data_IF_750111328308
#
_entry.id   IF_750111328308
#
_cell.length_a   1.000
_cell.length_b   1.000
_cell.length_c   1.000
_cell.angle_alpha   90.00
_cell.angle_beta   90.00
_cell.angle_gamma   90.00
#
_symmetry.space_group_name_H-M   'P 1'
#
loop_
_entity.id
_entity.type
_entity.pdbx_description
1 polymer ?
#
# COMPACT_ATOMS: atom_id res chain seq x y z
N UNK A 1 -15.13 7.42 0.58
CA UNK A 1 -14.97 5.28 0.87
C UNK A 1 -14.72 5.36 2.69
N UNK A 2 -15.90 4.53 3.36
CA UNK A 2 -15.88 4.54 4.60
C UNK A 2 -14.70 3.49 5.35
N UNK A 3 -14.56 2.98 6.00
CA UNK A 3 -13.87 2.33 6.95
C UNK A 3 -15.30 1.23 7.28
N UNK A 4 -14.52 -0.39 7.04
CA UNK A 4 -15.59 -1.51 7.55
C UNK A 4 -14.54 -2.36 8.02
N UNK A 5 -15.27 -2.75 9.38
CA UNK A 5 -14.68 -3.50 10.22
C UNK A 5 -15.09 -4.75 10.48
N UNK A 6 -14.95 -5.90 9.26
CA UNK A 6 -15.95 -7.00 9.34
C UNK A 6 -15.20 -8.42 10.66
N UNK A 7 -13.99 -7.88 10.89
CA UNK A 7 -13.16 -9.26 12.06
C UNK A 7 -13.91 -8.94 13.70
N UNK A 8 -14.18 -7.54 14.10
CA UNK A 8 -14.23 -7.31 15.01
C UNK A 8 -15.44 -5.88 15.64
N UNK A 9 -15.45 -6.10 16.75
CA UNK A 9 -16.62 -5.00 17.41
C UNK A 9 -16.41 -3.95 18.45
N UNK A 10 -16.30 -2.93 18.78
CA UNK A 10 -16.25 -2.47 20.51
C UNK A 10 -16.95 -2.73 21.66
N UNK A 11 -16.09 -2.79 22.54
CA UNK A 11 -17.02 -3.73 23.78
C UNK A 11 -18.53 -3.42 24.05
N UNK A 12 -19.15 -2.35 23.88
CA UNK A 12 -20.03 -1.49 23.98
C UNK A 12 -20.73 -1.62 22.77
N UNK A 13 -20.90 -2.15 21.72
CA UNK A 13 -21.60 -3.09 20.39
C UNK A 13 -23.25 -3.34 20.94
N UNK A 14 -24.21 -2.83 20.42
CA UNK A 14 -25.66 -2.94 20.86
C UNK A 14 -25.45 -4.68 20.56
N UNK A 15 -25.06 -5.22 19.57
CA UNK A 15 -25.03 -6.55 19.25
C UNK A 15 -24.54 -7.99 20.35
N UNK A 16 -23.83 -6.87 21.62
CA UNK A 16 -23.54 -7.57 22.57
C UNK A 16 -24.60 -7.78 23.40
N UNK A 17 -25.80 -7.08 23.82
CA UNK A 17 -26.82 -7.70 24.46
C UNK A 17 -27.87 -8.13 23.35
N UNK A 18 -28.15 -7.78 22.15
CA UNK A 18 -28.97 -7.77 21.00
C UNK A 18 -28.95 -9.11 20.55
N UNK A 19 -27.40 -10.07 20.27
CA UNK A 19 -27.03 -10.82 19.36
C UNK A 19 -25.75 -11.17 20.20
N UNK A 20 -25.76 -11.21 21.38
CA UNK A 20 -24.28 -12.17 22.07
C UNK A 20 -23.89 -13.53 21.52
N UNK A 21 -24.61 -14.39 20.42
CA UNK A 21 -24.04 -15.10 19.80
C UNK A 21 -23.32 -15.11 18.56
N UNK A 22 -23.28 -14.03 18.43
CA UNK A 22 -22.14 -13.36 17.37
C UNK A 22 -21.07 -13.43 17.01
N UNK A 23 -20.69 -13.32 18.59
CA UNK A 23 -19.00 -13.64 19.43
C UNK A 23 -18.67 -14.77 19.04
N UNK A 24 -17.59 -14.90 19.58
CA UNK A 24 -16.61 -16.02 19.92
C UNK A 24 -16.64 -15.93 21.49
N UNK A 25 -16.63 -16.87 22.02
CA UNK A 25 -17.23 -17.24 23.78
C UNK A 25 -16.27 -18.12 23.69
N UNK A 26 -15.28 -17.62 24.77
CA UNK A 26 -14.42 -18.60 25.60
C UNK A 26 -14.99 -19.25 26.82
N UNK A 27 -13.84 -20.20 27.04
CA UNK A 27 -14.19 -20.99 28.51
C UNK A 27 -13.19 -20.76 29.70
N UNK A 28 -13.38 -20.77 31.22
CA UNK A 28 -12.55 -20.72 31.69
C UNK A 28 -11.12 -20.74 31.80
N UNK A 29 -11.15 -22.33 31.28
CA UNK A 29 -10.04 -23.00 30.57
C UNK A 29 -9.14 -21.87 29.67
N UNK A 30 -10.18 -21.49 28.93
CA UNK A 30 -9.19 -20.73 27.52
C UNK A 30 -8.76 -19.22 28.51
N UNK A 31 -9.80 -18.50 29.14
CA UNK A 31 -9.36 -17.68 30.19
C UNK A 31 -7.88 -18.07 30.66
N UNK A 32 -7.71 -18.95 31.49
CA UNK A 32 -7.07 -19.54 32.74
C UNK A 32 -5.80 -19.61 31.69
N UNK A 33 -5.51 -20.01 30.49
CA UNK A 33 -4.87 -20.19 29.61
C UNK A 33 -4.13 -18.93 28.74
N UNK A 34 -4.83 -18.25 28.75
CA UNK A 34 -4.80 -16.70 27.68
C UNK A 34 -5.60 -15.63 28.16
N UNK A 35 -5.17 -15.54 29.78
CA UNK A 35 -6.24 -14.23 29.89
C UNK A 35 -5.95 -13.10 29.32
N UNK A 36 -4.78 -12.26 28.47
CA UNK A 36 -5.07 -11.32 27.68
C UNK A 36 -5.95 -11.16 26.39
N UNK A 37 -6.92 -12.78 26.17
CA UNK A 37 -7.25 -13.38 24.77
C UNK A 37 -8.98 -12.87 24.67
N UNK A 38 -8.85 -12.85 26.16
CA UNK A 38 -10.90 -12.70 27.03
C UNK A 38 -11.21 -11.86 27.89
N UNK A 39 -12.41 -11.47 28.07
CA UNK A 39 -13.19 -10.66 28.80
C UNK A 39 -14.41 -10.94 29.12
N UNK A 40 -14.81 -10.69 30.69
CA UNK A 40 -16.15 -10.68 30.59
C UNK A 40 -16.89 -9.43 30.48
N UNK A 41 -17.76 -9.45 29.66
CA UNK A 41 -18.74 -8.39 29.73
C UNK A 41 -20.41 -8.38 30.11
N UNK A 42 -21.28 -7.93 29.98
CA UNK A 42 -22.61 -7.89 30.48
C UNK A 42 -23.54 -7.72 28.99
N UNK A 43 -23.82 -9.11 28.94
CA UNK A 43 -24.58 -9.07 27.69
C UNK A 43 -26.34 -8.55 27.72
N UNK A 44 -26.57 -8.19 28.84
CA UNK A 44 -27.90 -7.94 29.22
C UNK A 44 -28.76 -9.20 30.09
N UNK A 45 -27.96 -10.01 29.41
CA UNK A 45 -28.65 -11.62 30.35
C UNK A 45 -27.78 -12.07 31.50
N UNK A 46 -26.55 -11.25 31.36
CA UNK A 46 -25.64 -11.69 32.69
C UNK A 46 -23.94 -11.55 31.99
N UNK A 47 -23.52 -11.91 32.70
CA UNK A 47 -21.74 -12.04 32.12
C UNK A 47 -21.88 -13.17 31.38
N UNK A 48 -20.55 -13.00 30.19
CA UNK A 48 -20.12 -13.77 29.68
C UNK A 48 -19.07 -13.82 29.46
N UNK A 49 -18.08 -14.75 28.79
CA UNK A 49 -17.01 -14.13 28.17
C UNK A 49 -16.48 -14.21 27.19
N UNK A 50 -16.26 -13.39 26.82
CA UNK A 50 -15.87 -13.35 24.95
C UNK A 50 -14.72 -12.97 24.80
N UNK A 51 -13.53 -13.66 23.65
CA UNK A 51 -12.61 -13.37 23.12
C UNK A 51 -12.44 -12.07 22.20
N UNK A 52 -11.31 -11.19 22.88
CA UNK A 52 -11.04 -10.36 21.67
C UNK A 52 -10.96 -10.19 20.64
N UNK A 53 -11.04 -9.36 19.68
CA UNK A 53 -10.32 -9.27 18.23
C UNK A 53 -8.80 -9.84 18.54
N UNK A 54 -8.70 -10.76 16.94
CA UNK A 54 -6.78 -10.44 16.83
C UNK A 54 -6.96 -11.34 15.40
N UNK A 55 -5.43 -11.44 15.49
CA UNK A 55 -4.90 -12.02 14.62
C UNK A 55 -4.51 -13.66 15.16
N UNK A 56 -4.20 -14.15 14.32
CA UNK A 56 -3.46 -15.49 14.94
C UNK A 56 -1.72 -15.36 15.70
N UNK A 57 -1.24 -14.35 15.41
CA UNK A 57 -0.06 -14.10 15.99
C UNK A 57 0.34 -13.02 17.33
N UNK A 58 -0.41 -12.41 17.51
CA UNK A 58 -0.78 -11.21 18.38
C UNK A 58 -1.35 -11.72 19.78
N UNK A 59 -1.53 -10.96 20.98
CA UNK A 59 -2.41 -11.22 21.76
C UNK A 59 -3.98 -10.49 21.41
N UNK A 60 -4.70 -10.53 21.71
CA UNK A 60 -6.13 -9.62 22.02
C UNK A 60 -5.82 -8.12 22.27
N UNK A 61 -6.58 -7.49 20.96
CA UNK A 61 -6.99 -6.03 21.18
C UNK A 61 -8.05 -5.98 22.25
N UNK A 62 -7.51 -5.45 23.34
CA UNK A 62 -8.08 -5.19 24.56
C UNK A 62 -9.59 -4.29 24.58
N UNK A 63 -9.46 -3.83 23.45
CA UNK A 63 -10.73 -2.85 23.11
C UNK A 63 -11.81 -3.00 22.32
N UNK A 64 -11.56 -4.45 21.74
CA UNK A 64 -12.83 -5.15 20.91
C UNK A 64 -13.15 -6.39 21.34
N UNK A 65 -14.43 -7.04 20.67
CA UNK A 65 -14.83 -8.39 20.69
C UNK A 65 -14.90 -9.25 19.52
N UNK A 66 -14.39 -10.19 19.29
CA UNK A 66 -14.05 -11.10 18.15
C UNK A 66 -15.75 -11.92 17.36
N UNK A 67 -16.04 -11.16 16.59
CA UNK A 67 -17.06 -11.75 15.51
C UNK A 67 -16.80 -13.50 15.39
N UNK A 68 -17.70 -14.00 15.73
CA UNK A 68 -17.77 -15.88 15.12
C UNK A 68 -18.16 -16.15 13.84
N UNK A 69 -17.47 -15.92 12.52
CA UNK A 69 -18.04 -16.13 11.09
C UNK A 69 -18.53 -17.88 10.91
N UNK A 70 -18.03 -18.50 12.01
CA UNK A 70 -19.21 -20.01 11.82
C UNK A 70 -20.47 -19.60 12.58
N UNK A 71 -20.71 -18.89 13.12
CA UNK A 71 -22.28 -18.96 13.88
C UNK A 71 -22.82 -18.28 12.23
N UNK A 72 -23.88 -19.32 11.93
CA UNK A 72 -25.05 -19.20 10.89
C UNK A 72 -25.02 -17.45 10.13
N UNK A 73 -25.75 -16.86 11.21
CA UNK A 73 -26.17 -15.53 11.28
C UNK A 73 -25.41 -13.93 11.13
N UNK A 74 -23.92 -14.49 11.51
CA UNK A 74 -23.15 -13.49 11.64
C UNK A 74 -22.88 -12.94 10.12
N UNK A 75 -22.45 -13.92 9.30
CA UNK A 75 -21.99 -12.89 7.93
C UNK A 75 -23.03 -12.21 7.27
N UNK A 76 -24.66 -12.93 7.61
CA UNK A 76 -25.44 -12.44 6.86
C UNK A 76 -25.61 -10.90 7.71
N UNK A 77 -25.78 -10.83 8.93
CA UNK A 77 -26.04 -9.88 9.78
C UNK A 77 -24.82 -8.36 8.81
N UNK A 78 -22.95 -9.17 8.95
CA UNK A 78 -21.92 -8.14 8.65
C UNK A 78 -22.09 -7.96 7.12
N UNK A 79 -23.07 -8.54 6.06
CA UNK A 79 -23.21 -8.54 5.00
C UNK A 79 -24.34 -7.32 4.94
N UNK A 80 -25.46 -7.39 5.62
CA UNK A 80 -26.30 -5.98 5.85
C UNK A 80 -25.58 -4.64 6.50
N UNK A 81 -25.02 -4.99 7.31
CA UNK A 81 -23.89 -3.28 7.57
C UNK A 81 -23.18 -3.07 6.69
N UNK A 82 -22.53 -3.91 5.57
CA UNK A 82 -21.85 -3.32 4.44
C UNK A 82 -22.79 -3.15 3.32
N UNK A 83 -23.75 -3.50 3.01
CA UNK A 83 -25.10 -2.83 2.24
C UNK A 83 -25.26 -1.22 2.90
N UNK A 84 -25.74 -1.15 4.47
CA UNK A 84 -26.07 0.21 4.76
C UNK A 84 -24.82 0.99 4.28
N UNK A 85 -23.71 0.68 4.47
CA UNK A 85 -22.28 1.48 4.51
C UNK A 85 -21.90 1.87 2.75
N UNK A 86 -22.25 0.64 2.33
CA UNK A 86 -22.58 1.10 0.62
C UNK A 86 -23.80 2.13 0.04
N UNK A 87 -24.80 2.81 0.76
CA UNK A 87 -25.66 3.38 0.20
C UNK A 87 -24.95 4.64 0.89
N UNK A 88 -23.95 4.85 2.16
CA UNK A 88 -23.73 6.09 2.05
C UNK A 88 -22.03 6.77 1.39
N UNK A 89 -21.52 5.56 0.83
CA UNK A 89 -20.32 6.12 0.26
C UNK A 89 -19.72 5.38 -1.24
N UNK A 90 -19.05 5.67 -1.55
CA UNK A 90 -18.12 5.21 -3.06
C UNK A 90 -17.65 3.68 -2.90
N UNK A 91 -17.25 3.36 -1.41
CA UNK A 91 -16.32 2.28 -1.33
C UNK A 91 -16.17 2.12 -0.12
N UNK A 92 -15.46 0.93 0.29
CA UNK A 92 -15.20 0.61 1.59
C UNK A 92 -13.18 0.43 1.34
N UNK A 93 -12.74 0.44 2.76
CA UNK A 93 -11.30 -0.44 3.08
C UNK A 93 -11.85 -0.90 4.28
N UNK A 94 -11.28 -2.39 3.94
CA UNK A 94 -11.78 -3.41 4.98
C UNK A 94 -10.69 -3.46 5.86
N UNK A 95 -11.02 -3.36 7.05
CA UNK A 95 -10.07 -3.77 8.18
C UNK A 95 -9.59 -5.08 8.25
N UNK A 96 -8.31 -5.23 8.66
CA UNK A 96 -7.59 -6.59 8.82
C UNK A 96 -8.37 -7.69 8.05
N UNK A 97 -9.09 -7.55 6.06
CA UNK A 97 -9.95 -8.11 5.73
C UNK A 97 -8.93 -10.04 5.39
N UNK A 98 -8.28 -10.35 5.69
CA UNK A 98 -7.77 -11.40 5.57
C UNK A 98 -8.01 -11.96 7.01
N UNK A 99 -8.75 -12.00 7.66
CA UNK A 99 -8.81 -12.73 9.35
C UNK A 99 -10.31 -13.22 8.98
N UNK A 100 -11.01 -12.65 8.19
CA UNK A 100 -12.40 -13.34 8.09
C UNK A 100 -12.34 -14.59 6.60
N UNK A 101 -10.96 -14.43 6.46
CA UNK A 101 -11.09 -15.80 5.26
C UNK A 101 -10.79 -17.26 6.10
N UNK A 102 -11.48 -18.24 5.51
CA UNK A 102 -11.85 -19.84 6.28
C UNK A 102 -10.63 -20.18 6.62
N UNK A 103 -9.23 -20.14 6.07
CA UNK A 103 -8.04 -20.59 7.10
C UNK A 103 -7.27 -20.07 7.65
N UNK A 104 -7.39 -18.49 7.75
CA UNK A 104 -6.93 -17.68 8.21
C UNK A 104 -7.72 -17.69 10.28
N UNK A 105 -9.24 -17.94 10.11
CA UNK A 105 -10.02 -17.98 10.83
C UNK A 105 -9.75 -19.27 11.54
N UNK A 106 -9.67 -20.10 10.70
CA UNK A 106 -9.66 -21.41 11.81
C UNK A 106 -8.40 -22.05 11.82
N UNK A 107 -7.34 -20.82 11.82
CA UNK A 107 -6.29 -20.86 12.53
C UNK A 107 -5.86 -19.97 14.05
N UNK A 108 -6.90 -19.73 13.75
CA UNK A 108 -7.11 -18.59 15.23
C UNK A 108 -7.84 -19.22 15.85
N UNK A 109 -9.05 -19.51 15.74
CA UNK A 109 -10.09 -20.10 15.88
C UNK A 109 -10.37 -21.46 16.73
N UNK A 110 -10.07 -22.43 15.46
CA UNK A 110 -10.03 -23.77 15.49
C UNK A 110 -11.35 -24.01 14.99
N UNK A 111 -12.04 -23.07 14.17
CA UNK A 111 -13.26 -23.74 13.81
C UNK A 111 -12.88 -23.00 12.08
N UNK A 112 -13.56 -23.45 11.03
CA UNK A 112 -13.92 -22.95 9.97
C UNK A 112 -14.67 -22.54 9.29
N UNK A 113 -15.41 -21.35 9.15
CA UNK A 113 -16.26 -20.64 8.29
C UNK A 113 -16.55 -20.58 6.93
N UNK A 114 -17.74 -20.17 6.23
CA UNK A 114 -18.06 -20.41 4.87
C UNK A 114 -17.23 -19.23 4.63
N UNK A 115 -16.87 -18.96 3.34
CA UNK A 115 -15.99 -17.79 2.14
C UNK A 115 -17.62 -16.60 2.61
N UNK A 116 -16.84 -15.61 2.85
CA UNK A 116 -17.34 -14.53 2.81
C UNK A 116 -17.24 -13.47 2.11
N UNK A 117 -16.27 -13.18 1.65
CA UNK A 117 -15.93 -11.96 0.82
C UNK A 117 -16.57 -12.27 -0.53
N UNK A 118 -16.47 -12.99 -1.41
CA UNK A 118 -17.13 -13.20 -2.79
C UNK A 118 -18.67 -12.90 -2.53
N UNK A 119 -18.99 -13.47 -1.81
CA UNK A 119 -20.88 -13.02 -1.35
C UNK A 119 -20.91 -11.60 -1.32
N UNK A 120 -20.80 -11.53 -0.14
CA UNK A 120 -20.35 -10.12 -0.10
C UNK A 120 -20.26 -8.91 -0.97
N UNK A 121 -19.11 -9.03 -1.49
CA UNK A 121 -19.00 -8.39 -2.84
C UNK A 121 -19.67 -8.56 -3.77
N UNK A 122 -19.95 -9.34 -4.31
CA UNK A 122 -20.93 -9.65 -5.53
C UNK A 122 -22.62 -8.92 -4.71
N UNK A 123 -23.12 -9.15 -3.37
CA UNK A 123 -24.19 -9.26 -3.63
C UNK A 123 -24.08 -7.29 -3.39
N UNK A 124 -23.24 -6.59 -2.87
CA UNK A 124 -23.25 -5.40 -2.67
C UNK A 124 -23.18 -4.60 -4.78
N UNK A 125 -22.20 -5.23 -5.19
CA UNK A 125 -21.86 -4.65 -6.64
C UNK A 125 -23.71 -4.82 -7.07
N UNK A 126 -24.49 -5.81 -6.67
CA UNK A 126 -25.84 -6.18 -7.22
C UNK A 126 -26.45 -4.93 -7.23
N UNK A 127 -25.98 -4.62 -6.35
CA UNK A 127 -26.80 -2.98 -6.16
C UNK A 127 -26.57 -1.47 -6.54
N UNK A 128 -24.55 -1.58 -6.40
CA UNK A 128 -24.08 -0.26 -6.19
C UNK A 128 -22.91 -1.00 -7.39
N UNK A 129 -22.97 -1.05 -8.94
CA UNK A 129 -21.95 -1.83 -9.43
C UNK A 129 -20.76 -1.07 -9.82
N UNK A 130 -20.18 0.01 -9.26
CA UNK A 130 -18.83 0.98 -9.32
C UNK A 130 -18.86 1.14 -8.07
N UNK A 131 -18.89 0.33 -7.10
CA UNK A 131 -18.50 0.71 -5.69
C UNK A 131 -17.00 -0.24 -5.63
N UNK A 132 -16.45 0.45 -4.68
CA UNK A 132 -15.24 -0.32 -4.22
C UNK A 132 -14.97 -0.92 -3.78
N UNK A 133 -13.39 -1.43 -3.50
CA UNK A 133 -13.30 -2.50 -2.13
C UNK A 133 -12.06 -2.41 -2.15
N UNK A 134 -11.39 -1.68 -0.90
CA UNK A 134 -9.77 -2.03 -0.76
C UNK A 134 -9.34 -2.39 0.89
N UNK A 135 -8.94 -3.66 0.42
CA UNK A 135 -8.41 -4.69 1.59
C UNK A 135 -6.85 -3.90 2.21
N UNK A 136 -7.20 -3.83 3.89
CA UNK A 136 -6.02 -4.08 4.54
C UNK A 136 -5.45 -5.67 4.90
N UNK A 137 -4.14 -6.07 4.25
CA UNK A 137 -3.95 -7.14 3.67
C UNK A 137 -2.63 -7.47 4.15
N UNK A 138 -1.76 -8.25 4.82
CA UNK A 138 -0.76 -9.20 5.22
C UNK A 138 -0.66 -10.49 5.09
N UNK A 139 0.38 -10.82 5.36
CA UNK A 139 0.61 -12.34 4.98
C UNK A 139 0.79 -12.70 3.81
N UNK A 140 1.21 -12.07 2.27
CA UNK A 140 0.85 -12.73 1.26
C UNK A 140 -0.19 -13.06 0.29
N UNK A 141 -0.93 -12.54 1.07
CA UNK A 141 -2.22 -12.63 0.83
C UNK A 141 -3.47 -11.53 0.11
N UNK A 142 -1.91 -10.61 -0.86
CA UNK A 142 -2.68 -9.33 -1.30
C UNK A 142 -3.27 -9.93 -2.79
N UNK A 143 -2.88 -10.86 -3.59
CA UNK A 143 -3.26 -11.67 -4.62
C UNK A 143 -4.47 -12.69 -4.19
N UNK A 144 -4.46 -13.27 -2.85
CA UNK A 144 -5.96 -13.59 -2.73
C UNK A 144 -7.17 -12.76 -2.68
N UNK A 145 -7.07 -11.52 -1.68
CA UNK A 145 -7.79 -10.72 -1.55
C UNK A 145 -8.21 -9.82 -3.41
N UNK A 146 -7.38 -10.03 -4.25
CA UNK A 146 -7.56 -9.05 -5.48
C UNK A 146 -8.12 -10.64 -6.37
N UNK A 147 -8.08 -11.83 -6.03
CA UNK A 147 -9.17 -12.86 -6.68
C UNK A 147 -10.40 -12.95 -6.05
N UNK A 148 -10.62 -12.59 -4.98
CA UNK A 148 -11.54 -12.37 -4.53
C UNK A 148 -13.20 -11.15 -4.99
N UNK A 149 -12.44 -10.40 -5.31
CA UNK A 149 -12.50 -9.25 -6.07
C UNK A 149 -12.48 -7.78 -5.18
N UNK A 150 -11.50 -7.92 -4.73
CA UNK A 150 -11.04 -6.49 -4.33
C UNK A 150 -10.33 -5.77 -4.64
N UNK A 151 -10.65 -4.01 -5.01
CA UNK A 151 -10.47 -3.78 -6.25
C UNK A 151 -8.63 -3.38 -5.99
N UNK A 152 -8.46 -2.93 -4.61
CA UNK A 152 -6.98 -2.57 -4.40
C UNK A 152 -6.61 -3.88 -3.02
N UNK A 153 -5.42 -3.85 -3.10
CA UNK A 153 -4.70 -4.53 -1.74
C UNK A 153 -4.01 -3.93 -0.94
N UNK A 154 -3.71 -3.80 -0.32
CA UNK A 154 -2.74 -3.20 0.35
C UNK A 154 -1.03 -3.53 -0.10
N UNK A 155 -0.27 -2.50 0.07
CA UNK A 155 1.54 -3.29 -0.31
C UNK A 155 2.41 -2.97 0.22
N UNK A 156 2.39 -3.27 1.46
CA UNK A 156 2.78 -3.50 3.02
C UNK A 156 4.38 -4.06 2.53
N UNK A 157 3.98 -4.86 1.66
CA UNK A 157 5.61 -5.18 1.49
C UNK A 157 7.36 -4.24 0.92
N UNK A 158 6.45 -3.69 -0.65
CA UNK A 158 6.90 -2.14 -0.69
C UNK A 158 7.54 -1.42 0.27
N UNK A 159 6.31 -1.31 0.67
CA UNK A 159 6.86 -0.64 2.32
C UNK A 159 7.65 -0.46 2.84
N UNK A 160 7.90 -2.19 3.64
CA UNK A 160 8.84 -2.69 4.07
C UNK A 160 9.98 -2.91 3.72
N UNK A 161 9.99 -3.33 2.17
CA UNK A 161 11.22 -3.15 1.18
C UNK A 161 11.71 -1.65 1.61
N UNK A 162 11.06 -0.67 1.28
CA UNK A 162 11.65 0.62 1.03
C UNK A 162 12.29 0.94 2.50
N UNK A 163 11.33 0.92 3.13
CA UNK A 163 11.89 1.22 4.70
C UNK A 163 13.27 0.03 5.05
N UNK A 164 13.82 -0.85 4.72
CA UNK A 164 14.59 -1.88 4.38
C UNK A 164 16.08 -1.12 4.03
N UNK A 165 15.66 -0.37 3.17
CA UNK A 165 17.01 0.82 2.34
C UNK A 165 17.64 -0.02 1.12
N UNK A 166 17.22 -0.99 0.71
CA UNK A 166 17.58 -2.45 -0.22
C UNK A 166 17.20 -1.60 -1.80
N UNK A 167 17.66 -1.20 -2.69
CA UNK A 167 16.96 -1.45 -3.93
C UNK A 167 16.89 -2.15 -4.90
N UNK A 168 17.34 -3.84 -4.73
CA UNK A 168 17.63 -4.91 -4.91
C UNK A 168 15.97 -5.50 -4.50
N UNK A 169 15.66 -5.93 -3.65
CA UNK A 169 14.33 -6.40 -2.78
C UNK A 169 12.93 -5.16 -3.23
N UNK A 170 13.03 -4.36 -3.76
CA UNK A 170 12.39 -3.05 -4.27
C UNK A 170 12.08 -3.63 -5.72
N UNK A 171 13.27 -3.68 -6.44
CA UNK A 171 13.13 -3.94 -7.65
C UNK A 171 12.48 -5.05 -8.02
N UNK A 172 12.84 -6.39 -7.21
CA UNK A 172 12.62 -7.65 -7.59
C UNK A 172 10.84 -8.09 -7.00
N UNK A 173 10.38 -6.90 -6.34
CA UNK A 173 8.86 -6.47 -5.83
C UNK A 173 8.21 -6.39 -7.20
N UNK A 174 8.95 -5.13 -8.05
CA UNK A 174 8.54 -4.45 -9.45
C UNK A 174 8.55 -5.36 -10.47
N UNK A 175 8.92 -6.62 -10.32
CA UNK A 175 8.89 -7.65 -11.68
C UNK A 175 7.56 -8.19 -11.52
N UNK A 176 6.49 -7.99 -10.84
CA UNK A 176 5.37 -8.77 -10.79
C UNK A 176 4.44 -8.27 -11.67
N UNK A 177 3.51 -9.10 -12.25
CA UNK A 177 2.80 -8.81 -13.52
C UNK A 177 2.11 -7.40 -13.22
N UNK A 178 1.53 -7.14 -14.63
CA UNK A 178 0.35 -5.40 -14.27
C UNK A 178 -0.67 -5.92 -13.64
N UNK A 179 -1.16 -6.93 -13.88
CA UNK A 179 -2.51 -7.27 -13.25
C UNK A 179 -2.27 -7.17 -12.00
N UNK A 180 -1.41 -7.48 -11.16
CA UNK A 180 -1.50 -7.62 -9.74
C UNK A 180 -0.95 -5.94 -9.12
N UNK A 181 0.43 -5.42 -9.82
CA UNK A 181 0.36 -4.39 -9.36
C UNK A 181 0.03 -3.01 -9.34
N UNK A 182 -1.18 -3.17 -10.39
CA UNK A 182 -2.08 -1.99 -10.86
C UNK A 182 -3.40 -1.88 -9.93
N UNK A 183 -3.25 -3.14 -8.84
CA UNK A 183 -4.72 -3.25 -7.86
C UNK A 183 -3.41 -3.78 -6.66
N UNK A 184 -2.39 -2.71 -6.21
CA UNK A 184 -2.08 -2.44 -5.16
C UNK A 184 -1.76 -1.12 -4.36
N UNK A 185 -2.55 -1.07 -3.37
CA UNK A 185 -2.39 0.45 -2.69
C UNK A 185 -1.98 0.70 -1.94
N UNK A 186 -0.62 1.74 -2.75
CA UNK A 186 1.17 2.10 -2.20
C UNK A 186 0.84 3.17 -1.50
N UNK A 187 1.66 3.43 -0.52
CA UNK A 187 1.51 4.03 0.83
C UNK A 187 3.19 4.11 1.76
N UNK A 188 3.64 5.45 1.90
CA UNK A 188 4.81 5.57 2.94
C UNK A 188 4.36 5.67 4.43
N UNK A 189 3.03 5.87 4.54
CA UNK A 189 2.10 5.37 5.83
C UNK A 189 1.01 5.75 5.93
N UNK A 190 0.48 5.15 7.11
CA UNK A 190 -0.65 5.10 7.33
C UNK A 190 -1.21 5.59 8.48
N UNK A 191 -2.22 5.36 9.36
CA UNK A 191 -2.53 5.54 10.73
C UNK A 191 -1.90 4.48 11.72
N UNK A 192 -1.07 3.58 11.65
CA UNK A 192 -0.85 2.25 11.89
C UNK A 192 0.57 2.03 11.66
N UNK A 193 1.49 3.17 10.75
CA UNK A 193 2.35 2.52 10.34
C UNK A 193 3.28 3.73 11.21
N UNK A 194 4.33 3.71 11.40
CA UNK A 194 5.52 5.40 11.42
C UNK A 194 5.38 6.44 10.81
N UNK A 195 5.27 7.61 10.85
CA UNK A 195 5.34 8.72 9.97
C UNK A 195 6.65 8.06 8.85
N UNK A 196 5.90 8.49 7.78
CA UNK A 196 7.55 8.54 6.47
C UNK A 196 8.46 9.57 7.32
N UNK A 197 8.03 10.81 7.69
CA UNK A 197 9.28 11.87 7.82
C UNK A 197 9.98 11.72 9.04
N UNK A 198 9.37 10.80 10.04
CA UNK A 198 10.35 10.55 10.94
C UNK A 198 11.03 9.11 10.76
N UNK A 199 10.53 8.10 9.83
CA UNK A 199 11.08 6.62 9.62
C UNK A 199 12.07 6.55 8.75
N UNK A 200 12.08 7.50 7.67
CA UNK A 200 12.66 7.46 6.42
C UNK A 200 14.02 8.66 7.06
N UNK A 201 15.50 7.96 6.14
CA UNK A 201 16.01 9.15 6.62
C UNK A 201 16.00 10.49 5.41
N UNK A 202 16.45 12.04 5.70
CA UNK A 202 16.67 12.71 4.57
C UNK A 202 17.10 12.24 3.47
N UNK A 203 16.66 12.85 2.34
CA UNK A 203 16.33 12.16 0.79
C UNK A 203 16.01 10.79 0.80
N UNK A 204 16.25 9.87 1.84
CA UNK A 204 15.81 8.46 1.67
C UNK A 204 13.64 8.57 1.60
N UNK A 205 13.14 9.47 2.24
CA UNK A 205 12.07 9.67 1.92
C UNK A 205 11.39 10.08 0.44
N UNK A 206 12.08 11.34 0.17
CA UNK A 206 11.63 11.38 -1.18
C UNK A 206 12.17 10.32 -2.06
N UNK A 207 13.43 9.32 -1.76
CA UNK A 207 13.64 8.41 -3.27
C UNK A 207 12.62 7.61 -2.62
N UNK A 208 12.02 7.56 -2.00
CA UNK A 208 10.96 6.65 -1.15
C UNK A 208 9.47 6.66 -2.07
N UNK A 209 9.40 7.72 -1.80
CA UNK A 209 8.02 8.80 -2.20
C UNK A 209 7.53 8.80 -3.94
N UNK A 210 8.88 8.86 -4.52
CA UNK A 210 9.06 8.38 -6.15
C UNK A 210 9.16 7.29 -6.49
N UNK A 211 9.61 6.25 -5.52
CA UNK A 211 9.49 4.92 -6.40
C UNK A 211 7.43 5.04 -5.85
N UNK A 212 7.26 4.65 -4.52
CA UNK A 212 6.08 4.76 -3.86
C UNK A 212 4.76 4.71 -5.34
N UNK A 213 4.75 6.23 -5.41
CA UNK A 213 3.87 6.76 -6.31
C UNK A 213 3.90 7.07 -7.50
N UNK A 214 5.21 6.48 -8.16
CA UNK A 214 5.64 6.98 -9.76
C UNK A 214 5.91 5.72 -10.39
N UNK A 215 5.40 4.35 -9.13
CA UNK A 215 4.87 3.13 -9.80
C UNK A 215 3.52 2.71 -10.18
N UNK A 216 3.18 1.76 -10.71
CA UNK A 216 1.70 1.50 -10.88
C UNK A 216 0.79 0.97 -9.51
N UNK A 217 -0.43 1.34 -9.33
CA UNK A 217 -1.30 1.47 -8.12
C UNK A 217 -1.85 2.41 -7.29
N UNK A 218 -3.10 2.31 -6.84
CA UNK A 218 -3.66 3.38 -6.27
C UNK A 218 -2.66 4.06 -5.20
N UNK A 219 -2.20 5.35 -5.49
CA UNK A 219 -1.69 6.07 -4.44
C UNK A 219 -2.58 6.34 -3.13
N UNK A 220 -1.89 6.01 -2.47
CA UNK A 220 -2.65 6.40 -1.44
C UNK A 220 -1.58 6.98 -0.33
N UNK A 221 -2.15 8.51 0.10
CA UNK A 221 -1.37 9.28 0.75
C UNK A 221 -1.78 9.26 2.43
N UNK A 222 -1.58 9.42 3.52
CA UNK A 222 -1.75 9.75 4.94
C UNK A 222 -1.82 11.34 4.99
N UNK A 223 -2.96 11.90 6.18
CA UNK A 223 -2.85 13.25 6.20
C UNK A 223 -1.95 13.55 6.82
N UNK A 224 -1.45 15.07 6.96
CA UNK A 224 -0.14 15.18 6.98
C UNK A 224 1.38 14.50 6.66
N UNK A 225 0.76 14.22 5.52
CA UNK A 225 2.13 13.44 5.05
C UNK A 225 2.87 14.44 4.23
N UNK A 226 2.25 15.30 3.24
CA UNK A 226 2.49 16.33 2.23
C UNK A 226 3.05 17.51 3.27
N UNK A 227 3.06 17.54 4.29
CA UNK A 227 3.60 18.60 5.68
C UNK A 227 4.58 18.21 5.98
N UNK A 228 5.10 16.91 6.34
CA UNK A 228 6.26 16.14 6.14
C UNK A 228 6.16 15.75 8.35
N UNK A 229 3.96 15.80 8.53
CA UNK A 229 4.78 15.67 10.14
C UNK A 229 5.09 14.43 10.38
N UNK A 230 5.91 14.28 11.68
CA UNK A 230 6.68 13.28 12.90
C UNK A 230 5.76 12.35 13.52
N UNK A 231 4.76 12.93 14.35
CA UNK A 231 4.10 12.62 15.40
C UNK A 231 2.82 11.68 14.75
N UNK A 232 3.43 10.31 15.47
CA UNK A 232 2.24 9.71 15.58
C UNK A 232 1.34 9.69 16.01
N UNK A 233 -0.07 10.07 15.74
CA UNK A 233 -1.66 9.80 16.54
C UNK A 233 -2.21 9.07 16.60
N UNK A 234 -2.47 8.46 17.54
CA UNK A 234 -3.72 6.88 17.90
C UNK A 234 -4.81 7.62 17.40
N UNK A 235 -5.33 6.43 16.53
CA UNK A 235 -6.64 6.93 16.12
C UNK A 235 -7.81 6.67 17.25
N UNK A 236 -7.41 6.56 18.85
CA UNK A 236 -8.07 6.80 19.94
C UNK A 236 -8.25 7.90 20.34
N UNK A 237 -7.23 9.09 19.84
CA UNK A 237 -7.12 10.43 20.57
C UNK A 237 -8.03 11.59 19.53
N UNK A 238 -8.70 12.11 20.23
CA UNK A 238 -9.52 13.68 19.46
C UNK A 238 -8.26 14.96 18.95
N UNK A 239 -7.38 14.57 19.21
CA UNK A 239 -5.80 16.02 19.17
C UNK A 239 -5.04 15.46 18.56
N UNK A 240 -4.17 16.45 17.84
CA UNK A 240 -2.96 16.30 17.03
C UNK A 240 -2.41 16.99 17.67
N UNK A 241 -0.23 17.27 17.93
CA UNK A 241 0.13 17.98 18.31
C UNK A 241 0.04 19.20 17.06
N UNK A 242 0.61 19.72 17.46
CA UNK A 242 1.03 21.02 16.62
C UNK A 242 2.52 20.87 15.97
N UNK A 243 2.35 20.69 14.90
CA UNK A 243 3.79 20.51 14.53
C UNK A 243 4.29 21.54 13.15
N UNK A 244 5.50 22.01 13.20
CA UNK A 244 5.71 22.86 11.86
C UNK A 244 5.60 22.19 10.85
N UNK A 245 5.02 22.88 9.52
CA UNK A 245 5.35 22.19 8.13
C UNK A 245 6.96 22.09 7.66
N UNK A 246 7.01 20.58 7.19
CA UNK A 246 8.50 20.90 6.51
C UNK A 246 8.84 21.35 5.13
N UNK A 247 8.63 22.54 4.81
CA UNK A 247 8.79 23.63 3.76
C UNK A 247 9.23 22.77 2.30
N UNK A 248 10.58 22.23 2.72
CA UNK A 248 11.25 21.20 2.05
C UNK A 248 10.38 20.03 1.44
N UNK A 249 9.89 18.96 1.95
CA UNK A 249 9.09 18.05 1.78
C UNK A 249 7.59 18.31 1.18
N UNK A 250 7.00 19.93 1.85
CA UNK A 250 5.73 20.09 0.89
C UNK A 250 6.29 20.62 -0.43
N UNK A 251 7.29 21.32 -0.96
CA UNK A 251 7.52 22.00 -1.99
C UNK A 251 7.76 21.01 -3.17
N UNK A 252 8.68 19.19 -2.23
CA UNK A 252 9.01 18.25 -3.08
C UNK A 252 7.34 17.11 -3.34
N UNK A 253 6.38 17.27 -2.46
CA UNK A 253 5.13 16.77 -2.49
C UNK A 253 4.80 17.31 -3.35
N UNK A 254 4.73 18.78 -3.87
CA UNK A 254 3.91 19.60 -4.79
C UNK A 254 4.42 19.54 -6.15
N UNK A 255 5.85 19.10 -6.53
CA UNK A 255 6.34 18.51 -7.68
C UNK A 255 5.57 17.44 -8.02
N UNK A 256 6.18 16.30 -6.98
CA UNK A 256 5.18 15.27 -7.40
C UNK A 256 3.99 15.11 -7.32
N UNK A 257 2.82 15.21 -6.75
CA UNK A 257 2.15 15.25 -7.13
C UNK A 257 1.65 16.17 -8.58
N UNK A 258 2.03 17.46 -9.76
CA UNK A 258 2.16 17.69 -10.54
C UNK A 258 2.65 16.38 -11.70
N UNK A 259 3.52 15.63 -11.04
CA UNK A 259 4.20 15.15 -12.05
C UNK A 259 2.94 13.62 -12.22
N UNK A 260 2.36 13.71 -11.06
CA UNK A 260 1.01 12.57 -11.15
C UNK A 260 -0.11 12.65 -12.03
N UNK A 261 -0.19 14.10 -12.45
CA UNK A 261 -1.23 14.57 -13.16
C UNK A 261 -0.84 14.16 -14.66
N UNK A 262 0.31 14.24 -14.64
CA UNK A 262 0.99 13.89 -16.24
C UNK A 262 0.01 12.75 -17.18
N UNK A 263 -0.72 12.90 -18.08
CA UNK A 263 -1.36 11.85 -18.63
C UNK A 263 -0.55 10.65 -18.98
N UNK A 264 0.62 10.58 -18.94
CA UNK A 264 2.04 9.85 -19.41
C UNK A 264 2.05 8.67 -18.36
N UNK A 265 1.73 9.54 -17.17
CA UNK A 265 2.26 9.04 -15.83
C UNK A 265 1.10 8.01 -15.14
N UNK A 266 -0.05 8.87 -15.73
CA UNK A 266 -1.81 8.42 -14.93
C UNK A 266 -2.35 7.45 -15.89
N UNK A 267 -1.79 7.98 -17.35
CA UNK A 267 -2.91 6.69 -17.57
C UNK A 267 -2.27 5.99 -18.85
N UNK A 268 -0.61 5.42 -18.47
CA UNK A 268 0.86 5.34 -19.63
C UNK A 268 0.69 3.98 -19.22
N UNK A 269 1.47 3.53 -20.46
CA UNK A 269 2.09 1.68 -20.20
C UNK A 269 3.32 2.09 -19.06
N UNK A 270 3.44 1.35 -18.12
CA UNK A 270 4.22 0.85 -17.33
C UNK A 270 5.50 0.09 -17.94
N UNK A 271 6.94 0.17 -17.74
CA UNK A 271 7.52 -1.05 -17.70
C UNK A 271 8.73 -0.45 -16.99
N UNK A 272 9.02 -1.57 -15.97
CA UNK A 272 10.70 -1.48 -15.20
C UNK A 272 11.55 -1.74 -16.32
N UNK A 273 12.46 -0.81 -16.10
CA UNK A 273 13.83 -1.06 -17.19
C UNK A 273 14.86 -1.76 -16.36
N UNK A 274 15.54 -2.25 -17.31
CA UNK A 274 17.25 -3.42 -17.03
C UNK A 274 18.57 -1.89 -16.82
N UNK A 275 19.13 -2.70 -15.92
CA UNK A 275 20.06 -2.18 -15.20
C UNK A 275 21.62 -2.65 -15.34
N UNK A 276 22.69 -1.88 -16.30
CA UNK A 276 23.76 -2.58 -16.16
C UNK A 276 24.76 -2.11 -15.93
N UNK A 277 25.72 -2.60 -15.46
CA UNK A 277 26.95 -2.10 -14.61
C UNK A 277 27.61 -0.85 -15.64
N UNK A 278 28.41 0.09 -14.69
CA UNK A 278 28.98 1.30 -15.34
C UNK A 278 29.98 1.10 -16.01
N UNK A 279 30.93 -0.28 -15.90
CA UNK A 279 31.87 -0.07 -16.20
C UNK A 279 32.41 -1.99 -15.70
N UNK A 280 33.27 -2.79 -16.12
CA UNK A 280 33.53 -3.98 -15.31
C UNK A 280 33.67 -4.15 -13.67
N UNK A 281 33.23 -5.09 -12.90
CA UNK A 281 33.48 -4.95 -12.00
C UNK A 281 32.79 -4.09 -10.77
N UNK A 282 31.65 -2.80 -11.70
CA UNK A 282 31.04 -2.14 -11.04
C UNK A 282 29.61 -2.76 -10.42
N UNK A 283 29.48 -2.91 -9.37
CA UNK A 283 28.44 -3.41 -8.58
C UNK A 283 27.17 -2.19 -7.70
N UNK A 284 27.71 -0.77 -8.28
CA UNK A 284 26.58 -0.08 -8.18
C UNK A 284 25.32 0.13 -8.53
N UNK A 285 25.36 -0.31 -9.98
CA UNK A 285 24.01 -0.77 -10.65
C UNK A 285 22.98 -1.29 -10.15
N UNK A 286 23.17 -2.14 -8.90
CA UNK A 286 22.40 -3.19 -8.21
C UNK A 286 21.82 -2.04 -6.97
N UNK A 287 22.20 -0.83 -6.96
CA UNK A 287 21.48 0.32 -6.30
C UNK A 287 20.30 1.08 -7.00
N UNK A 288 20.12 1.11 -8.10
CA UNK A 288 19.23 1.69 -8.98
C UNK A 288 17.61 0.77 -9.04
N UNK A 289 16.77 1.49 -9.05
CA UNK A 289 15.09 1.43 -9.32
C UNK A 289 14.74 1.99 -10.43
N UNK A 290 14.42 1.48 -11.54
CA UNK A 290 14.60 2.58 -12.94
C UNK A 290 13.43 2.30 -13.80
N UNK A 291 12.31 2.67 -14.46
CA UNK A 291 11.04 2.60 -15.23
C UNK A 291 10.94 3.25 -16.19
N UNK A 292 9.58 2.98 -17.00
CA UNK A 292 9.28 3.38 -17.69
C UNK A 292 7.12 3.88 -17.87
N UNK A 293 7.25 5.40 -18.18
CA UNK A 293 5.97 5.59 -18.60
C UNK A 293 5.78 5.95 -20.37
N UNK A 294 5.25 4.89 -21.04
CA UNK A 294 4.18 5.58 -22.21
C UNK A 294 3.47 6.03 -22.47
N UNK A 295 3.29 7.17 -22.93
CA UNK A 295 1.55 7.06 -23.62
C UNK A 295 1.23 8.41 -25.04
N UNK A 296 0.70 8.08 -25.42
CA UNK A 296 0.73 8.62 -27.10
C UNK A 296 2.04 9.04 -27.46
N UNK A 297 3.01 8.43 -27.76
CA UNK A 297 4.16 9.04 -28.02
C UNK A 297 5.10 9.25 -26.99
N UNK A 298 4.44 9.95 -25.88
CA UNK A 298 5.53 10.34 -25.07
C UNK A 298 5.96 9.28 -23.94
N UNK A 299 6.95 9.45 -23.47
CA UNK A 299 8.01 9.24 -22.43
C UNK A 299 8.43 10.06 -21.48
N UNK A 300 7.95 8.98 -20.28
CA UNK A 300 8.62 9.30 -19.06
C UNK A 300 9.60 8.55 -18.58
N UNK A 301 10.69 8.55 -18.24
CA UNK A 301 11.89 7.56 -17.51
C UNK A 301 12.16 8.05 -15.48
N UNK A 302 11.71 7.43 -15.27
CA UNK A 302 12.49 7.44 -13.98
C UNK A 302 13.31 6.79 -13.58
N UNK A 303 14.45 7.16 -12.63
CA UNK A 303 15.20 6.39 -12.46
C UNK A 303 15.82 7.01 -10.75
N UNK A 304 16.08 6.23 -9.46
CA UNK A 304 16.45 6.88 -8.93
C UNK A 304 17.63 5.37 -7.82
N UNK A 305 18.70 6.24 -7.30
CA UNK A 305 19.81 5.87 -6.80
C UNK A 305 18.61 5.57 -5.22
N UNK A 306 18.59 4.02 -4.95
CA UNK A 306 18.01 3.66 -3.48
C UNK A 306 18.93 3.14 -2.35
N UNK A 307 19.94 4.12 -2.27
CA UNK A 307 21.46 3.54 -1.52
C UNK A 307 21.46 4.94 -0.71
N UNK A 308 22.50 4.81 0.35
CA UNK A 308 22.63 5.93 1.06
C UNK A 308 24.38 6.54 0.50
N UNK A 309 24.74 6.09 -0.79
CA UNK A 309 26.07 6.59 -0.77
C UNK A 309 26.02 6.45 -2.92
N UNK A 310 26.65 7.77 -3.03
CA UNK A 310 26.85 8.05 -5.11
C UNK A 310 27.06 6.58 -5.49
N UNK A 311 26.06 6.08 -6.44
CA UNK A 311 26.37 5.09 -7.12
C UNK A 311 26.06 5.52 -8.93
N UNK A 312 26.45 4.59 -9.70
CA UNK A 312 26.49 4.44 -11.18
C UNK A 312 25.65 3.59 -12.19
N UNK A 313 24.86 3.98 -13.08
CA UNK A 313 24.57 2.84 -13.89
C UNK A 313 24.38 3.23 -15.46
N UNK A 314 23.90 1.77 -16.05
CA UNK A 314 23.78 2.39 -17.65
C UNK A 314 21.78 1.72 -17.54
N UNK A 315 21.17 2.70 -17.73
CA UNK A 315 19.80 2.59 -17.75
C UNK A 315 19.42 1.96 -19.25
N UNK A 316 19.01 0.62 -19.86
CA UNK A 316 18.55 0.45 -20.71
C UNK A 316 17.25 1.15 -21.35
N UNK A 317 17.62 1.71 -22.61
CA UNK A 317 16.52 2.21 -23.23
C UNK A 317 16.17 1.95 -24.84
N UNK A 318 16.45 0.76 -24.79
CA UNK A 318 15.77 0.26 -26.14
C UNK A 318 15.04 -0.30 -26.01
N UNK A 319 13.83 -0.93 -25.42
CA UNK A 319 12.74 -1.19 -25.06
C UNK A 319 11.61 -0.08 -25.40
N UNK A 320 12.64 1.59 -25.35
CA UNK A 320 11.23 2.51 -25.58
C UNK A 320 10.86 3.13 -27.37
N UNK A 321 12.01 2.33 -28.24
CA UNK A 321 11.69 2.66 -29.46
C UNK A 321 11.90 4.22 -29.90
N UNK A 322 13.04 4.68 -28.82
CA UNK A 322 13.63 6.33 -29.26
C UNK A 322 13.91 6.19 -30.70
N UNK A 323 13.96 7.33 -31.73
CA UNK A 323 14.56 7.88 -32.75
C UNK A 323 16.09 8.17 -33.00
N UNK A 324 16.40 7.66 -33.83
CA UNK A 324 17.84 8.67 -34.18
C UNK A 324 17.65 9.54 -34.12
N UNK A 325 18.65 10.15 -33.80
CA UNK A 325 19.34 11.93 -33.82
C UNK A 325 19.05 12.44 -32.01
N UNK A 326 19.37 14.02 -32.08
CA UNK A 326 19.17 14.30 -30.62
C UNK A 326 18.05 14.12 -29.91
N UNK A 327 18.53 13.49 -28.59
CA UNK A 327 17.02 13.30 -27.67
C UNK A 327 17.81 14.38 -26.74
N UNK A 328 16.45 15.37 -26.16
CA UNK A 328 16.97 15.92 -25.06
C UNK A 328 15.74 15.06 -23.63
N UNK A 329 16.30 14.88 -22.56
CA UNK A 329 15.79 14.45 -21.30
C UNK A 329 15.85 15.44 -20.62
N UNK A 330 14.63 16.33 -19.74
CA UNK A 330 14.43 16.76 -18.54
C UNK A 330 14.15 16.74 -17.65
N UNK A 331 14.65 16.87 -16.39
CA UNK A 331 14.14 16.57 -15.34
C UNK A 331 12.86 17.35 -14.79
N UNK A 332 12.02 16.30 -14.19
CA UNK A 332 10.68 16.91 -13.47
C UNK A 332 10.28 16.69 -12.37
N UNK A 333 11.35 16.72 -11.63
CA UNK A 333 11.57 16.61 -9.71
C UNK A 333 12.65 17.66 -9.72
N UNK A 334 13.51 17.99 -10.26
CA UNK A 334 15.02 18.79 -10.58
C UNK A 334 15.45 19.56 -11.49
N UNK A 335 16.37 20.21 -11.60
CA UNK A 335 16.52 21.02 -12.76
C UNK A 335 17.38 20.24 -13.72
N UNK A 336 17.97 19.03 -13.58
CA UNK A 336 18.99 18.02 -14.49
C UNK A 336 18.70 18.11 -16.41
N UNK A 337 19.37 17.96 -16.92
CA UNK A 337 19.10 18.43 -18.50
C UNK A 337 20.23 17.98 -19.50
N UNK A 338 19.96 16.90 -19.80
CA UNK A 338 20.88 16.23 -20.87
C UNK A 338 20.48 16.10 -22.44
N UNK A 339 21.40 16.01 -23.00
CA UNK A 339 21.42 16.10 -24.37
C UNK A 339 21.80 14.86 -24.93
N UNK A 340 21.63 13.93 -25.41
CA UNK A 340 22.47 12.59 -26.05
C UNK A 340 22.13 12.24 -27.27
N UNK A 341 23.08 11.43 -28.06
CA UNK A 341 22.71 10.92 -29.36
C UNK A 341 21.35 9.51 -28.85
N UNK A 342 20.44 9.69 -30.05
CA UNK A 342 19.50 8.40 -30.05
C UNK A 342 20.21 7.15 -29.98
N UNK A 343 21.56 6.77 -30.96
CA UNK A 343 21.52 5.77 -31.07
C UNK A 343 22.57 5.23 -29.82
N UNK A 344 23.13 6.06 -29.19
CA UNK A 344 23.78 6.26 -28.37
C UNK A 344 22.99 5.31 -26.92
N UNK A 345 21.54 6.08 -27.16
CA UNK A 345 20.92 5.85 -25.93
C UNK A 345 20.13 4.51 -26.33
N UNK A 346 20.12 4.13 -27.63
CA UNK A 346 19.42 2.61 -27.56
C UNK A 346 20.49 1.79 -27.38
N UNK A 347 21.59 1.92 -27.80
CA UNK A 347 22.61 0.83 -28.01
C UNK A 347 23.56 0.55 -26.82
N UNK A 348 23.53 1.78 -25.89
CA UNK A 348 24.02 1.36 -24.59
C UNK A 348 23.60 2.01 -23.29
N UNK A 349 22.27 3.03 -23.53
CA UNK A 349 21.43 2.91 -22.29
C UNK A 349 21.53 4.61 -21.94
N UNK A 350 21.43 4.83 -20.59
CA UNK A 350 21.14 6.32 -20.52
C UNK A 350 22.60 5.95 -18.78
N UNK A 351 23.90 6.63 -19.26
CA UNK A 351 24.45 6.36 -17.98
C UNK A 351 24.31 8.04 -17.34
N UNK A 352 23.89 7.04 -16.11
CA UNK A 352 23.40 7.91 -14.50
C UNK A 352 24.69 8.08 -13.28
N UNK A 353 25.10 9.36 -12.88
CA UNK A 353 25.97 9.09 -12.07
C UNK A 353 25.11 10.13 -10.58
N UNK A 354 24.49 9.27 -9.80
CA UNK A 354 23.78 9.77 -8.83
C UNK A 354 24.58 9.92 -7.47
N UNK A 355 23.78 11.41 -6.57
CA UNK A 355 24.60 11.02 -5.62
C UNK A 355 23.58 10.17 -4.19
N UNK A 356 23.72 10.14 -3.51
CA UNK A 356 23.23 9.09 -2.02
C UNK A 356 21.25 9.88 -2.60
N UNK A 357 20.87 8.57 -2.60
CA UNK A 357 19.34 8.81 -2.74
C UNK A 357 18.50 9.50 -4.12
N UNK A 358 19.74 10.10 -5.05
CA UNK A 358 19.56 10.85 -6.12
C UNK A 358 18.04 10.33 -7.02
N UNK A 359 18.03 10.47 -7.33
CA UNK A 359 16.49 10.60 -8.41
C UNK A 359 16.11 11.42 -9.66
N UNK A 360 15.48 11.29 -10.76
CA UNK A 360 14.80 11.69 -11.53
C UNK A 360 13.39 11.54 -12.24
N UNK A 361 12.58 12.36 -12.60
CA UNK A 361 11.42 12.16 -13.86
C UNK A 361 11.97 12.44 -14.97
N UNK A 362 12.51 11.85 -16.05
CA UNK A 362 12.96 12.55 -17.38
C UNK A 362 11.38 12.54 -18.62
N UNK A 363 11.06 13.80 -18.48
CA UNK A 363 10.71 13.52 -19.82
C UNK A 363 11.83 13.46 -21.14
N UNK A 364 11.18 12.92 -22.12
CA UNK A 364 12.48 12.48 -23.20
C UNK A 364 11.43 13.04 -24.28
N UNK A 365 12.32 13.77 -25.21
CA UNK A 365 11.83 14.34 -26.59
C UNK A 365 12.98 14.45 -27.48
N UNK A 366 12.64 14.27 -28.57
CA UNK A 366 13.22 13.68 -29.81
C UNK A 366 13.53 15.40 -30.20
N UNK A 367 14.94 15.52 -30.10
CA UNK A 367 14.71 17.48 -30.70
C UNK A 367 15.11 17.04 -32.36
N UNK A 368 13.95 18.11 -32.94
CA UNK A 368 14.00 18.04 -34.23
C UNK A 368 15.12 19.02 -34.98
#
# INVERSE_FOLDING_TARGET
MLDFVPNHTALDHPWVGEHPAYYVEGSELDLARAPQNYVWVDSGSGPRLFAHGRDPYVPGWPDTLQLDYAHPDTPEAMVGELEQIASLCDGVRCDMAMLVLPDVFERTWGRRPPPFWEGAIERVRKRAPEFRFMAEVYWDLEWTMQQLGFDWAYDKRLYDRLRAGAARPVREHLLAGLDYQSRLARFLENHDEPRAAASFAPGAHQAAAVVTYLTPGLRFFHQGQLEGRRARISPHLVRAPDEPVQAELQRFYAELLAALRDPTVRDGDWRLLELAPAWDGNWTSDCFVAWSWRHGGEVRVAAVNFTDHASQCWVRLDSLGLTEGKIVLTDRLGDARYERDGRELMSRGLYLDLPAFGRHLFEVVVSS
#
